data_IF_159522783248
#
_entry.id   IF_159522783248
#
_cell.length_a   1.000
_cell.length_b   1.000
_cell.length_c   1.000
_cell.angle_alpha   90.00
_cell.angle_beta   90.00
_cell.angle_gamma   90.00
#
_symmetry.space_group_name_H-M   'P 1'
#
loop_
_entity.id
_entity.type
_entity.pdbx_description
1 polymer ?
#
# COMPACT_ATOMS: atom_id res chain seq x y z
N UNK A 1 -7.50 4.04 3.84
CA UNK A 1 -7.41 3.14 3.49
C UNK A 1 -7.25 2.05 1.84
N UNK A 2 -7.31 3.15 1.62
CA UNK A 2 -6.98 2.50 0.09
C UNK A 2 -6.09 1.75 -0.66
N UNK A 3 -4.84 1.91 0.05
CA UNK A 3 -3.71 1.51 0.20
C UNK A 3 -3.04 1.61 -1.32
N UNK A 4 -3.16 2.68 -1.85
CA UNK A 4 -2.54 3.09 -2.65
C UNK A 4 -1.43 4.24 -3.34
N UNK A 5 -0.40 4.57 -4.32
CA UNK A 5 0.56 4.98 -4.54
C UNK A 5 0.13 5.88 -5.77
N UNK A 6 1.16 7.29 -6.19
CA UNK A 6 1.13 7.82 -7.30
C UNK A 6 2.03 7.36 -8.23
N UNK A 7 2.34 7.01 -9.34
CA UNK A 7 3.43 6.68 -10.45
C UNK A 7 2.93 8.09 -11.25
N UNK A 8 4.63 8.73 -10.94
CA UNK A 8 4.95 9.72 -12.00
C UNK A 8 4.85 9.20 -13.78
N UNK A 9 4.42 9.82 -14.43
CA UNK A 9 4.60 9.43 -16.38
C UNK A 9 5.95 9.99 -16.53
N UNK A 10 6.35 11.26 -15.97
CA UNK A 10 7.64 12.30 -16.39
C UNK A 10 9.44 11.37 -15.26
N UNK A 11 8.72 10.81 -14.86
CA UNK A 11 9.93 10.62 -13.83
C UNK A 11 9.90 8.28 -13.51
N UNK A 12 9.11 8.05 -13.87
CA UNK A 12 8.88 6.42 -13.25
C UNK A 12 8.89 6.63 -11.41
N UNK A 13 9.04 7.86 -10.72
CA UNK A 13 8.55 7.58 -9.50
C UNK A 13 7.39 7.49 -8.74
N UNK A 14 7.27 6.56 -7.68
CA UNK A 14 6.06 6.19 -7.11
C UNK A 14 6.15 7.05 -5.52
N UNK A 15 5.26 7.84 -5.86
CA UNK A 15 4.95 8.53 -4.18
C UNK A 15 4.08 7.78 -3.38
N UNK A 16 4.40 7.27 -1.98
CA UNK A 16 3.48 6.62 -1.28
C UNK A 16 3.44 7.47 0.27
N UNK A 17 2.42 8.03 0.38
CA UNK A 17 1.00 8.18 0.33
C UNK A 17 0.75 8.76 -0.96
N UNK A 18 0.14 8.98 -1.55
CA UNK A 18 -0.25 10.11 -2.45
C UNK A 18 -0.51 11.46 -2.06
N UNK A 19 0.06 12.64 -2.83
CA UNK A 19 0.02 13.62 -2.67
C UNK A 19 0.06 14.33 -3.60
N UNK A 20 -0.77 14.17 -5.07
CA UNK A 20 -1.08 15.05 -5.81
C UNK A 20 0.02 15.82 -7.06
N UNK A 21 1.38 15.65 -6.38
CA UNK A 21 2.66 16.09 -6.71
C UNK A 21 3.46 14.63 -6.41
N UNK A 22 4.54 14.83 -7.99
CA UNK A 22 5.76 13.77 -7.85
C UNK A 22 7.12 14.03 -7.06
N UNK A 23 7.72 13.03 -5.78
CA UNK A 23 8.51 13.79 -4.82
C UNK A 23 10.13 14.03 -5.45
N UNK A 24 9.82 12.80 -6.82
CA UNK A 24 11.04 12.89 -7.76
C UNK A 24 11.63 14.15 -8.18
N UNK A 25 10.65 14.79 -9.28
CA UNK A 25 10.39 15.46 -10.06
C UNK A 25 9.77 16.92 -10.09
N UNK A 26 8.73 16.61 -9.47
CA UNK A 26 7.48 17.98 -8.71
C UNK A 26 6.48 17.92 -9.43
N UNK A 27 6.27 17.00 -10.43
CA UNK A 27 5.32 17.41 -11.98
C UNK A 27 3.86 16.84 -10.56
N UNK A 28 3.17 17.88 -11.04
CA UNK A 28 1.43 17.89 -10.88
C UNK A 28 0.58 16.87 -11.43
N UNK A 29 1.02 16.54 -12.26
CA UNK A 29 0.18 15.99 -13.80
C UNK A 29 0.83 14.82 -13.88
N UNK A 30 -0.16 13.81 -14.75
CA UNK A 30 0.41 12.39 -15.12
C UNK A 30 0.66 11.85 -14.24
N UNK A 31 -0.02 11.90 -13.11
CA UNK A 31 0.28 10.76 -11.28
C UNK A 31 -0.93 9.63 -11.99
N UNK A 32 -0.69 8.72 -12.07
CA UNK A 32 -1.27 7.75 -12.25
C UNK A 32 -1.70 6.67 -10.86
N UNK A 33 -2.66 6.35 -10.31
CA UNK A 33 -2.91 5.37 -9.59
C UNK A 33 -2.21 4.35 -9.60
N UNK A 34 -1.33 3.72 -8.38
CA UNK A 34 -1.17 2.11 -8.56
C UNK A 34 -1.51 1.66 -7.25
N UNK A 35 -2.14 0.99 -7.03
CA UNK A 35 -3.00 -0.51 -6.20
C UNK A 35 -1.28 -1.04 -5.46
N UNK A 36 -1.00 -0.73 -4.03
CA UNK A 36 -0.14 -1.40 -3.41
C UNK A 36 -0.32 -2.89 -3.05
N UNK A 37 0.74 -3.72 -3.05
CA UNK A 37 0.61 -5.21 -2.43
C UNK A 37 0.32 -5.46 -1.53
N UNK A 38 -0.53 -6.20 -1.19
CA UNK A 38 -1.36 -6.78 -0.02
C UNK A 38 -0.90 -8.03 0.80
N UNK A 39 -0.13 -8.53 -0.09
CA UNK A 39 0.69 -9.35 0.65
C UNK A 39 2.75 -9.57 0.01
N UNK A 40 3.27 -10.00 1.14
CA UNK A 40 4.48 -10.86 0.52
C UNK A 40 5.97 -9.41 0.96
N UNK A 41 5.10 -8.17 1.55
CA UNK A 41 6.13 -7.37 2.16
C UNK A 41 7.08 -8.06 2.90
N UNK A 42 8.34 -7.36 3.26
CA UNK A 42 9.39 -7.23 4.32
C UNK A 42 9.84 -6.73 5.15
N UNK A 43 9.75 -7.09 6.41
CA UNK A 43 9.71 -6.44 7.46
C UNK A 43 11.33 -5.80 7.89
N UNK A 44 11.36 -4.47 7.34
CA UNK A 44 12.64 -3.90 7.43
C UNK A 44 12.97 -3.29 8.74
N UNK A 45 12.42 -2.92 10.03
CA UNK A 45 12.17 -2.60 11.15
C UNK A 45 11.09 -3.15 11.88
N UNK A 46 11.61 -2.98 12.99
CA UNK A 46 10.29 -3.15 14.02
C UNK A 46 10.46 -2.39 15.69
N UNK A 47 9.44 -2.30 16.17
CA UNK A 47 9.75 -1.31 17.67
C UNK A 47 8.34 -1.69 18.25
N UNK A 48 8.12 -2.77 19.80
CA UNK A 48 7.58 -2.41 20.35
C UNK A 48 7.07 -1.17 21.25
N UNK A 49 5.65 -0.78 20.98
CA UNK A 49 4.99 0.52 22.30
C UNK A 49 4.56 0.17 23.35
N UNK A 50 5.89 0.18 24.23
CA UNK A 50 4.88 0.00 25.57
C UNK A 50 3.43 0.69 26.31
N UNK A 51 3.21 0.77 27.45
CA UNK A 51 2.06 1.11 27.99
C UNK A 51 3.25 2.47 28.12
N UNK A 52 2.40 3.26 28.03
CA UNK A 52 2.76 4.76 28.11
C UNK A 52 4.21 5.60 27.36
N UNK A 53 3.83 5.07 26.19
CA UNK A 53 4.86 5.10 24.59
C UNK A 53 3.32 5.71 23.74
N UNK A 54 2.08 5.15 23.67
CA UNK A 54 1.13 5.32 22.44
C UNK A 54 0.58 6.56 23.16
N UNK A 55 0.07 6.78 21.24
CA UNK A 55 -0.40 8.40 21.00
C UNK A 55 -1.86 7.68 22.36
N UNK A 56 -2.50 9.17 22.80
CA UNK A 56 -3.73 9.10 23.57
C UNK A 56 -5.25 8.54 22.86
N UNK A 57 -4.95 8.56 21.57
CA UNK A 57 -6.19 7.65 21.01
C UNK A 57 -6.21 6.30 21.13
N UNK A 58 -4.49 5.80 21.13
CA UNK A 58 -4.96 4.58 21.44
C UNK A 58 -4.71 3.89 22.70
N UNK A 59 -4.98 5.16 23.81
CA UNK A 59 -5.44 4.45 25.36
C UNK A 59 -6.11 3.13 25.17
N UNK A 60 -7.16 3.46 24.90
CA UNK A 60 -8.09 2.25 25.21
C UNK A 60 -7.77 0.99 24.27
N UNK A 61 -6.66 0.82 23.31
CA UNK A 61 -6.41 -0.24 22.58
C UNK A 61 -5.13 -0.74 24.13
N UNK A 62 -4.61 0.23 24.28
CA UNK A 62 -3.42 -0.39 25.53
C UNK A 62 -3.20 -0.51 26.98
N UNK A 63 -4.69 -0.62 27.69
CA UNK A 63 -5.25 -0.46 28.60
C UNK A 63 -6.02 -2.09 28.46
N UNK A 64 -6.62 -1.91 26.99
CA UNK A 64 -7.08 -3.65 27.21
C UNK A 64 -6.24 -4.84 26.89
N UNK A 65 -5.04 -4.64 25.80
CA UNK A 65 -4.57 -5.44 25.09
C UNK A 65 -2.96 -5.33 25.64
N UNK A 66 -2.73 -4.18 26.04
CA UNK A 66 -1.13 -4.12 26.43
C UNK A 66 -0.77 -3.49 25.26
N UNK A 67 0.68 -3.25 25.24
CA UNK A 67 1.99 -2.47 24.47
C UNK A 67 1.04 -3.26 23.19
N UNK A 68 2.08 -3.01 21.78
CA UNK A 68 1.78 -3.63 20.47
C UNK A 68 3.08 -2.80 19.41
N UNK A 69 3.03 -4.00 18.48
CA UNK A 69 4.03 -4.12 17.65
C UNK A 69 3.84 -2.96 16.58
N UNK A 70 5.10 -1.90 16.10
CA UNK A 70 5.02 -1.22 14.61
C UNK A 70 6.13 -1.60 13.97
N UNK A 71 5.55 -1.96 13.08
CA UNK A 71 6.62 -2.38 11.87
C UNK A 71 7.00 -1.18 10.60
N UNK A 72 8.28 -0.92 9.81
CA UNK A 72 8.69 -0.71 8.78
C UNK A 72 8.96 -1.63 7.78
N UNK A 73 7.54 -1.81 6.59
CA UNK A 73 7.34 -2.95 5.85
C UNK A 73 7.75 -2.68 4.78
N UNK A 74 8.66 -2.77 3.87
CA UNK A 74 8.70 -3.15 1.79
C UNK A 74 8.25 -3.54 1.80
N UNK A 75 7.26 -3.29 1.17
CA UNK A 75 5.91 -3.54 0.21
C UNK A 75 6.62 -4.15 -1.21
N UNK A 76 7.10 -3.31 -2.04
CA UNK A 76 7.75 -3.11 -3.56
C UNK A 76 9.15 -2.31 -3.15
N UNK A 77 10.05 -2.55 -4.06
CA UNK A 77 11.27 -1.84 -4.31
C UNK A 77 11.27 -0.96 -3.80
N UNK A 78 11.69 0.05 -3.07
CA UNK A 78 11.65 1.31 -2.43
C UNK A 78 10.47 1.87 -2.06
N UNK A 79 9.25 1.03 -2.13
CA UNK A 79 8.17 1.30 -1.18
C UNK A 79 7.57 1.23 0.15
N UNK A 80 7.88 1.62 1.10
CA UNK A 80 7.85 1.15 2.74
C UNK A 80 6.45 1.72 3.18
N UNK A 81 6.04 1.21 4.10
CA UNK A 81 5.02 1.62 4.78
C UNK A 81 4.90 1.34 6.19
N UNK A 82 4.79 2.46 7.25
CA UNK A 82 4.36 1.80 8.57
C UNK A 82 3.36 1.46 8.96
N UNK A 83 3.02 0.24 9.34
CA UNK A 83 2.27 -0.65 9.73
C UNK A 83 2.08 -0.96 11.31
N UNK A 84 1.04 -1.06 12.50
CA UNK A 84 1.09 -1.42 13.28
C UNK A 84 0.71 -3.37 13.11
N UNK A 85 1.34 -3.67 14.02
CA UNK A 85 1.16 -5.40 13.60
C UNK A 85 -0.10 -5.96 14.56
N UNK A 86 -0.73 -7.01 13.88
CA UNK A 86 -1.72 -7.52 14.51
C UNK A 86 -1.42 -9.15 14.49
N UNK A 87 -2.48 -9.82 15.19
CA UNK A 87 -2.73 -11.19 15.26
C UNK A 87 -1.38 -12.29 15.53
N UNK A 88 -0.29 -11.92 16.11
CA UNK A 88 0.94 -12.24 16.83
C UNK A 88 0.66 -11.80 18.26
N UNK A 89 2.09 -12.54 19.29
CA UNK A 89 2.38 -12.26 20.29
C UNK A 89 3.27 -11.02 19.78
N UNK A 90 3.18 -9.90 20.76
CA UNK A 90 4.09 -8.44 21.19
C UNK A 90 5.42 -9.17 20.95
N UNK A 91 6.38 -8.33 20.61
CA UNK A 91 7.41 -8.44 20.78
C UNK A 91 8.03 -10.19 19.79
N UNK A 92 7.18 -10.52 19.22
CA UNK A 92 7.78 -11.92 18.30
C UNK A 92 8.10 -11.05 17.01
N UNK A 93 7.21 -10.54 16.33
CA UNK A 93 7.73 -10.04 15.11
C UNK A 93 9.55 -9.50 14.80
N UNK A 94 10.03 -10.23 13.81
CA UNK A 94 11.15 -9.68 13.22
C UNK A 94 11.35 -9.48 12.30
N UNK A 95 13.08 -8.34 11.89
CA UNK A 95 13.16 -7.75 10.78
C UNK A 95 13.54 -9.17 9.69
N UNK A 96 13.18 -8.71 8.56
CA UNK A 96 13.33 -9.86 7.31
C UNK A 96 11.64 -10.69 7.21
N UNK A 97 10.99 -10.96 8.34
CA UNK A 97 9.48 -11.53 8.47
C UNK A 97 8.99 -11.15 7.17
N UNK A 98 7.82 -12.12 6.44
CA UNK A 98 7.14 -11.98 5.63
C UNK A 98 5.83 -11.36 6.06
N UNK A 99 4.83 -10.34 5.59
CA UNK A 99 3.94 -9.97 6.11
C UNK A 99 3.08 -9.71 5.18
N UNK A 100 1.45 -9.68 5.51
CA UNK A 100 0.74 -9.28 4.48
C UNK A 100 -0.28 -8.05 5.61
N UNK A 101 -1.27 -7.69 4.89
CA UNK A 101 -1.84 -6.22 5.00
C UNK A 101 -2.92 -6.41 5.33
N UNK A 102 -4.20 -6.14 6.63
CA UNK A 102 -5.27 -6.48 6.63
C UNK A 102 -6.20 -5.23 7.48
N UNK A 103 -7.16 -4.93 6.78
CA UNK A 103 -8.12 -3.94 6.73
C UNK A 103 -8.60 -4.04 8.55
N UNK A 104 -8.62 -3.22 9.53
CA UNK A 104 -8.92 -2.68 11.18
C UNK A 104 -9.06 -1.44 11.48
N UNK A 105 -9.87 -1.49 12.80
CA UNK A 105 -9.93 -0.96 13.14
C UNK A 105 -8.84 -0.34 14.09
N UNK A 106 -8.75 0.95 13.83
CA UNK A 106 -7.47 1.91 14.69
C UNK A 106 -8.05 2.14 15.92
N UNK A 107 -8.88 3.55 16.31
CA UNK A 107 -8.93 3.88 17.40
C UNK A 107 -10.37 4.79 16.64
N UNK A 108 -11.06 5.46 18.23
CA UNK A 108 -12.37 5.98 17.83
C UNK A 108 -11.91 7.50 18.00
N UNK A 109 -12.70 8.26 16.83
CA UNK A 109 -12.59 9.99 17.07
C UNK A 109 -13.69 10.29 16.39
N UNK A 110 -14.25 11.28 17.16
CA UNK A 110 -15.37 11.93 17.15
C UNK A 110 -16.87 11.46 16.65
N UNK A 111 -16.85 10.04 17.78
CA UNK A 111 -17.84 9.25 18.13
C UNK A 111 -18.34 8.15 16.43
N UNK A 112 -17.11 8.31 15.75
CA UNK A 112 -16.66 7.56 14.83
C UNK A 112 -15.13 6.57 14.52
N UNK A 113 -15.48 5.25 14.10
CA UNK A 113 -13.88 4.73 13.79
C UNK A 113 -13.46 5.10 12.98
N UNK A 114 -11.96 4.89 12.91
CA UNK A 114 -11.03 5.38 12.24
C UNK A 114 -10.72 3.47 11.53
N UNK A 115 -10.16 3.91 10.59
CA UNK A 115 -9.52 2.30 9.86
C UNK A 115 -8.58 2.25 9.34
N UNK A 116 -7.70 1.61 9.37
CA UNK A 116 -5.84 1.30 8.74
C UNK A 116 -5.98 -0.05 8.47
N UNK A 117 -4.62 -0.21 7.88
CA UNK A 117 -4.25 -1.61 7.40
C UNK A 117 -3.38 -1.93 8.44
N UNK A 118 -3.11 -3.20 8.87
CA UNK A 118 -2.18 -3.85 10.01
C UNK A 118 -1.38 -4.42 9.09
N UNK A 119 0.07 -5.20 9.82
CA UNK A 119 0.43 -6.39 9.35
C UNK A 119 0.31 -7.19 10.16
N UNK A 120 0.19 -8.27 9.25
CA UNK A 120 0.29 -10.21 9.92
C UNK A 120 0.93 -10.68 9.17
N UNK A 121 1.76 -11.83 10.19
CA UNK A 121 3.18 -12.38 9.78
C UNK A 121 2.45 -13.92 8.48
N UNK A 122 2.87 -13.44 7.88
CA UNK A 122 3.06 -14.63 6.80
C UNK A 122 3.32 -15.73 7.16
N UNK A 123 2.68 -17.04 7.20
CA UNK A 123 3.62 -18.35 7.36
C UNK A 123 3.89 -18.80 5.72
N UNK A 124 4.63 -20.60 6.01
CA UNK A 124 5.07 -20.29 4.84
C UNK A 124 5.07 -20.77 3.33
N UNK A 125 3.59 -20.72 3.23
CA UNK A 125 2.71 -20.82 1.81
C UNK A 125 2.71 -19.08 1.46
N UNK A 126 2.32 -18.23 2.25
CA UNK A 126 1.68 -16.88 1.90
C UNK A 126 2.95 -16.03 1.50
N UNK A 127 4.64 -16.58 2.43
CA UNK A 127 5.28 -15.80 1.71
C UNK A 127 5.77 -15.87 0.62
N UNK A 128 6.00 -16.59 -0.19
CA UNK A 128 6.21 -17.13 -1.96
C UNK A 128 5.16 -16.01 -2.60
N UNK A 129 3.87 -15.36 -2.32
CA UNK A 129 3.28 -14.14 -3.40
C UNK A 129 4.32 -13.48 -3.61
N UNK A 130 5.17 -13.43 -4.61
CA UNK A 130 5.96 -12.27 -4.71
C UNK A 130 5.37 -11.00 -4.86
N UNK A 131 5.91 -9.76 -4.51
CA UNK A 131 5.22 -8.32 -4.95
C UNK A 131 5.16 -8.59 -6.33
N UNK A 132 3.77 -8.43 -6.75
CA UNK A 132 3.80 -7.99 -8.54
C UNK A 132 4.54 -7.07 -8.94
N UNK A 133 5.18 -6.62 -9.77
CA UNK A 133 5.86 -5.95 -10.15
C UNK A 133 5.21 -4.89 -10.91
N UNK A 134 5.20 -4.18 -9.80
CA UNK A 134 4.51 -2.50 -9.94
C UNK A 134 4.93 -1.97 -11.65
N UNK A 135 6.07 -2.31 -12.42
CA UNK A 135 6.18 -2.13 -13.66
C UNK A 135 4.76 -2.66 -14.72
N UNK A 136 4.31 -2.99 -14.26
CA UNK A 136 2.66 -3.52 -14.85
C UNK A 136 1.70 -2.61 -14.74
N UNK A 137 1.55 -1.42 -14.98
CA UNK A 137 -0.09 -0.54 -15.20
C UNK A 137 0.03 -0.11 -16.60
N UNK A 138 -1.21 -0.78 -17.21
CA UNK A 138 -1.78 -0.19 -18.53
C UNK A 138 -0.81 -0.15 -19.76
N UNK A 139 -1.18 -1.39 -20.31
CA UNK A 139 -1.05 -1.35 -21.85
C UNK A 139 -2.06 -0.24 -22.01
N UNK A 140 -2.30 0.80 -23.37
CA UNK A 140 -3.56 0.82 -23.28
C UNK A 140 -4.45 0.35 -24.49
N UNK A 141 -5.25 0.10 -23.93
CA UNK A 141 -6.45 -0.77 -24.95
C UNK A 141 -6.54 -0.38 -26.28
N UNK A 142 -5.85 -0.93 -27.27
CA UNK A 142 -5.79 -0.05 -28.57
C UNK A 142 -7.63 0.44 -29.12
N UNK A 143 -7.05 1.66 -29.60
CA UNK A 143 -8.25 2.38 -30.25
C UNK A 143 -8.81 1.66 -31.21
N UNK A 144 -9.82 1.05 -31.23
CA UNK A 144 -10.64 0.22 -32.28
C UNK A 144 -10.36 1.62 -33.42
N UNK A 145 -9.82 1.68 -34.17
CA UNK A 145 -9.94 2.59 -35.72
C UNK A 145 -11.35 1.72 -36.29
N UNK A 146 -12.22 2.68 -36.57
CA UNK A 146 -13.25 2.55 -37.53
C UNK A 146 -13.33 2.40 -38.67
N UNK A 147 -13.61 1.42 -39.64
CA UNK A 147 -13.35 0.73 -40.80
C UNK A 147 -14.05 1.89 -41.79
N UNK A 148 -12.93 2.29 -42.68
CA UNK A 148 -13.23 2.85 -43.50
C UNK A 148 -14.05 2.58 -45.01
N UNK A 149 -15.17 3.99 -44.76
CA UNK A 149 -15.82 3.86 -45.90
C UNK A 149 -15.65 3.78 -47.15
N UNK A 150 -15.44 3.05 -48.06
CA UNK A 150 -15.08 2.71 -49.34
C UNK A 150 -16.14 3.33 -50.13
N UNK A 151 -16.32 4.63 -50.87
CA UNK A 151 -17.23 5.08 -52.01
C UNK A 151 -16.99 4.25 -52.91
N UNK A 152 -18.26 4.06 -53.51
CA UNK A 152 -18.07 3.67 -54.62
C UNK A 152 -18.61 4.71 -55.49
N UNK A 153 -16.94 4.37 -56.72
CA UNK A 153 -17.06 5.08 -58.09
C UNK A 153 -17.85 4.66 -58.73
N UNK A 154 -18.71 5.52 -59.22
CA UNK A 154 -19.86 5.53 -60.03
C UNK A 154 -19.44 5.95 -61.41
N UNK A 155 -19.15 5.32 -62.71
CA UNK A 155 -18.30 5.54 -64.23
C UNK A 155 -19.66 6.15 -65.35
N UNK A 156 -18.85 6.94 -65.74
CA UNK A 156 -19.41 7.85 -66.94
C UNK A 156 -20.49 8.86 -66.56
#
# INVERSE_FOLDING_TARGET
>A
WRFAAERCSSCAAVTFPTRGWCRGCGATEGLARVELPLSGGRVEAVTTIGKGGQPTEFDPLVEADGGYDVALVELAPGLRATLPVTDSPVGTLRVGDRVGTVLRRLYPMDGQWRYGRKAVVLSGRDAQSAPGDLSRSAEPRGVSQPPHALLPHAPL
#
